data_IF_570844883861
#
_entry.id   IF_570844883861
#
_cell.length_a   1.000
_cell.length_b   1.000
_cell.length_c   1.000
_cell.angle_alpha   90.00
_cell.angle_beta   90.00
_cell.angle_gamma   90.00
#
_symmetry.space_group_name_H-M   'P 1'
#
loop_
_entity.id
_entity.type
_entity.pdbx_description
1 polymer ?
#
# COMPACT_ATOMS: atom_id res chain seq x y z
N UNK A 1 5.29 3.93 22.20
CA UNK A 1 6.64 3.21 21.29
C UNK A 1 5.11 2.30 20.59
N UNK A 2 5.67 2.06 19.00
CA UNK A 2 5.14 1.13 17.95
C UNK A 2 5.45 -0.33 18.57
N UNK A 3 4.66 -0.88 19.07
CA UNK A 3 4.98 -2.35 19.07
C UNK A 3 4.37 -3.09 18.24
N UNK A 4 3.42 -2.80 17.32
CA UNK A 4 3.10 -4.17 16.83
C UNK A 4 2.67 -2.75 15.19
N UNK A 5 2.91 -4.05 14.25
CA UNK A 5 2.24 -3.45 12.71
C UNK A 5 1.25 -2.47 12.74
N UNK A 6 0.15 -2.39 13.17
CA UNK A 6 -1.57 -1.73 13.05
C UNK A 6 -1.31 -0.84 13.83
N UNK A 7 -0.36 0.06 14.43
CA UNK A 7 -0.08 1.26 15.62
C UNK A 7 0.73 2.39 14.38
N UNK A 8 1.06 1.64 12.93
CA UNK A 8 1.72 2.43 12.11
C UNK A 8 0.22 3.53 10.70
N UNK A 9 -0.64 2.78 11.25
CA UNK A 9 -1.98 3.26 10.63
C UNK A 9 -2.83 3.37 11.70
N UNK A 10 -2.34 3.56 12.94
CA UNK A 10 -3.11 4.24 13.72
C UNK A 10 -4.47 5.86 13.21
N UNK A 11 -5.61 5.79 13.11
CA UNK A 11 -6.09 7.10 12.34
C UNK A 11 -5.53 8.57 13.05
N UNK A 12 -5.68 8.84 14.90
CA UNK A 12 -5.61 9.62 15.49
C UNK A 12 -3.77 10.35 15.11
N UNK A 13 -3.00 9.29 14.84
CA UNK A 13 -1.51 9.52 14.74
C UNK A 13 -1.05 9.93 13.15
N UNK A 14 -1.63 8.68 12.16
CA UNK A 14 -1.15 8.40 10.92
C UNK A 14 -1.32 9.60 10.11
N UNK A 15 -2.73 10.55 10.21
CA UNK A 15 -2.84 11.40 9.78
C UNK A 15 -1.94 12.66 10.14
N UNK A 16 -1.43 13.05 11.25
CA UNK A 16 -0.16 14.21 11.75
C UNK A 16 1.20 13.56 11.29
N UNK A 17 1.34 12.50 10.75
CA UNK A 17 2.65 11.85 10.57
C UNK A 17 2.76 11.92 9.48
N UNK A 18 1.55 11.62 8.45
CA UNK A 18 1.50 12.12 6.95
C UNK A 18 1.54 13.53 6.39
N UNK A 19 1.14 14.49 7.52
CA UNK A 19 1.12 16.15 7.41
C UNK A 19 2.85 16.35 7.79
N UNK A 20 3.07 16.09 8.65
CA UNK A 20 4.70 16.22 9.36
C UNK A 20 5.55 15.71 7.79
N UNK A 21 5.60 14.23 7.27
CA UNK A 21 6.21 14.04 6.78
C UNK A 21 6.25 14.73 4.55
N UNK A 22 4.65 15.47 4.68
CA UNK A 22 4.47 16.53 3.49
C UNK A 22 5.17 17.68 3.76
N UNK A 23 4.89 17.98 5.02
CA UNK A 23 5.86 19.32 4.72
C UNK A 23 7.88 19.11 4.96
N UNK A 24 7.82 18.46 5.35
CA UNK A 24 9.73 17.83 5.51
C UNK A 24 9.79 17.52 3.96
N UNK A 25 8.78 17.22 2.96
CA UNK A 25 9.10 16.55 1.66
C UNK A 25 9.93 18.16 0.94
N UNK A 26 8.50 18.85 0.88
CA UNK A 26 8.04 19.80 0.33
C UNK A 26 9.33 21.02 0.68
N UNK A 27 9.53 20.96 1.83
CA UNK A 27 10.81 21.89 2.64
C UNK A 27 11.64 22.00 1.90
N UNK A 28 11.90 20.46 1.11
CA UNK A 28 13.59 20.18 0.76
C UNK A 28 13.10 20.24 -0.63
N UNK A 29 12.45 20.83 -1.33
CA UNK A 29 12.21 21.42 -2.64
C UNK A 29 12.70 22.41 -2.97
N UNK A 30 13.06 22.52 -3.70
CA UNK A 30 13.70 24.30 -4.18
C UNK A 30 12.71 24.80 -5.08
N UNK A 31 13.26 26.29 -5.23
CA UNK A 31 12.08 26.86 -5.71
C UNK A 31 11.38 26.45 -6.95
N UNK A 32 12.00 26.25 -8.17
CA UNK A 32 12.16 25.78 -9.15
C UNK A 32 11.24 24.36 -9.38
N UNK A 33 11.62 23.66 -8.41
CA UNK A 33 10.40 22.49 -8.60
C UNK A 33 9.06 22.64 -7.59
N UNK A 34 8.76 23.49 -7.41
CA UNK A 34 7.67 23.38 -7.04
C UNK A 34 6.46 24.34 -8.29
N UNK A 35 5.54 23.24 -8.09
CA UNK A 35 4.60 23.29 -9.62
C UNK A 35 3.51 23.87 -9.03
N UNK A 36 2.48 24.52 -9.72
CA UNK A 36 0.93 24.41 -9.60
C UNK A 36 -0.04 23.82 -9.83
N UNK A 37 -1.18 23.28 -9.12
CA UNK A 37 -2.36 23.07 -10.25
C UNK A 37 -3.22 23.29 -11.24
N UNK A 38 -2.35 22.73 -12.22
CA UNK A 38 -2.98 22.95 -13.83
C UNK A 38 -4.94 23.81 -13.91
N UNK A 39 -4.94 24.59 -14.60
CA UNK A 39 -6.55 24.93 -14.87
C UNK A 39 -7.54 23.38 -15.19
N UNK A 40 -6.77 22.60 -15.31
CA UNK A 40 -7.89 21.43 -15.69
C UNK A 40 -8.26 20.38 -14.73
N UNK A 41 -7.38 20.83 -13.64
CA UNK A 41 -7.22 20.22 -12.12
C UNK A 41 -8.33 21.12 -11.48
N UNK A 42 -8.60 20.71 -10.29
CA UNK A 42 -9.79 21.37 -9.50
C UNK A 42 -8.99 20.42 -7.74
N UNK A 43 -8.19 22.39 -7.25
CA UNK A 43 -7.99 21.94 -5.29
C UNK A 43 -9.48 22.55 -4.98
N UNK A 44 -9.97 22.06 -3.97
CA UNK A 44 -11.28 21.82 -2.93
C UNK A 44 -10.54 21.99 -1.81
N UNK A 45 -10.49 23.05 -0.98
CA UNK A 45 -10.22 23.26 0.74
C UNK A 45 -8.94 24.37 0.38
N UNK A 46 -8.46 24.79 1.97
CA UNK A 46 -7.93 25.52 2.39
C UNK A 46 -5.99 25.14 2.56
N UNK A 47 -6.16 23.81 2.48
CA UNK A 47 -5.00 23.30 3.42
C UNK A 47 -4.12 23.22 2.24
N UNK A 48 -2.37 23.41 2.31
CA UNK A 48 -1.46 23.29 1.46
C UNK A 48 -1.78 21.86 0.38
N UNK A 49 -1.34 22.17 -0.83
CA UNK A 49 -1.42 21.50 -2.10
C UNK A 49 -0.09 21.38 -2.35
N UNK A 50 0.69 20.37 -2.44
CA UNK A 50 2.30 20.94 -2.78
C UNK A 50 2.69 19.51 -3.99
N UNK A 51 2.47 20.30 -5.16
CA UNK A 51 2.99 19.57 -6.52
C UNK A 51 4.55 19.67 -7.30
N UNK A 52 5.07 18.67 -7.45
CA UNK A 52 6.26 19.00 -7.87
C UNK A 52 6.42 19.60 -8.91
N UNK A 53 7.39 20.49 -9.46
CA UNK A 53 7.03 20.80 -11.02
C UNK A 53 7.08 19.74 -12.02
N UNK A 54 7.94 18.55 -12.10
CA UNK A 54 7.82 17.46 -12.74
C UNK A 54 6.71 16.23 -12.80
N UNK A 55 5.80 16.45 -11.72
CA UNK A 55 4.19 15.84 -10.99
C UNK A 55 3.12 16.14 -12.54
N UNK A 56 2.51 15.48 -13.19
CA UNK A 56 1.60 15.23 -14.07
C UNK A 56 -0.01 15.01 -13.46
N UNK A 57 -1.29 15.99 -13.70
CA UNK A 57 -2.11 16.03 -12.95
C UNK A 57 -3.10 15.94 -14.44
N UNK A 58 -3.95 15.09 -14.65
CA UNK A 58 -4.75 14.83 -15.37
C UNK A 58 -6.09 15.87 -15.41
N UNK A 59 -7.16 15.34 -16.53
CA UNK A 59 -7.99 16.68 -16.52
C UNK A 59 -9.10 15.66 -15.79
N UNK A 60 -9.77 16.87 -15.31
CA UNK A 60 -11.01 16.60 -14.16
C UNK A 60 -10.37 15.86 -12.60
N UNK A 61 -9.30 16.07 -11.92
CA UNK A 61 -8.26 15.19 -10.96
C UNK A 61 -8.95 16.67 -9.85
N UNK A 62 -9.34 15.98 -9.31
CA UNK A 62 -9.86 16.87 -7.48
C UNK A 62 -8.93 16.76 -6.49
N UNK A 63 -8.19 17.37 -5.90
CA UNK A 63 -7.16 17.67 -4.66
C UNK A 63 -8.74 18.08 -3.53
N UNK A 64 -8.92 17.37 -2.72
CA UNK A 64 -9.52 18.05 -1.86
C UNK A 64 -8.56 17.62 -0.45
N UNK A 65 -8.21 19.45 -0.43
CA UNK A 65 -7.84 19.52 0.69
C UNK A 65 -8.25 20.37 1.91
N UNK A 66 -9.68 19.82 2.07
CA UNK A 66 -10.57 20.60 3.57
C UNK A 66 -9.94 20.13 4.55
N UNK A 67 -9.32 18.54 4.73
CA UNK A 67 -8.96 17.86 5.60
C UNK A 67 -7.80 17.74 6.29
N UNK A 68 -6.51 17.93 5.39
CA UNK A 68 -5.46 18.03 5.40
C UNK A 68 -4.73 18.06 4.02
N UNK A 69 -3.25 18.27 4.48
CA UNK A 69 -2.92 18.47 3.25
C UNK A 69 -2.31 18.11 1.66
N UNK A 70 -1.95 17.92 0.53
CA UNK A 70 -1.57 16.72 0.14
C UNK A 70 -0.48 16.86 -1.05
N UNK A 71 0.55 16.08 -0.91
CA UNK A 71 1.94 16.23 -1.95
C UNK A 71 1.77 14.98 -2.85
N UNK A 72 2.28 15.71 -4.10
CA UNK A 72 2.38 14.58 -5.34
C UNK A 72 3.56 15.20 -5.50
N UNK A 73 4.71 13.91 -5.75
CA UNK A 73 5.93 14.46 -5.81
C UNK A 73 6.47 14.22 -6.98
N UNK A 74 7.76 14.41 -7.09
CA UNK A 74 8.49 14.60 -8.56
C UNK A 74 8.22 13.19 -9.76
N UNK A 75 8.03 13.34 -10.74
CA UNK A 75 6.99 12.37 -12.02
C UNK A 75 6.19 11.47 -11.39
N UNK A 76 5.51 12.04 -10.38
CA UNK A 76 4.25 11.06 -9.91
C UNK A 76 3.24 11.90 -11.03
N UNK A 77 1.83 10.79 -11.08
CA UNK A 77 1.01 11.13 -12.13
C UNK A 77 -0.26 10.49 -11.20
N UNK A 78 -1.16 11.60 -11.21
CA UNK A 78 -2.92 11.53 -10.90
C UNK A 78 -3.74 11.76 -12.29
N UNK A 79 -4.25 10.61 -12.32
CA UNK A 79 -4.69 10.60 -13.96
C UNK A 79 -6.11 11.18 -14.46
N UNK A 80 -6.49 11.02 -15.28
CA UNK A 80 -8.18 11.68 -15.45
C UNK A 80 -9.30 11.34 -14.28
N UNK A 81 -9.74 12.24 -13.95
CA UNK A 81 -11.01 11.88 -13.19
C UNK A 81 -10.63 11.49 -11.62
N UNK A 82 -9.61 11.17 -11.18
CA UNK A 82 -9.05 10.55 -9.95
C UNK A 82 -9.53 11.92 -8.75
N UNK A 83 -9.79 11.41 -7.73
CA UNK A 83 -10.15 11.96 -6.61
C UNK A 83 -9.22 11.70 -5.29
N UNK A 84 -8.70 13.03 -4.71
CA UNK A 84 -7.71 12.36 -3.67
C UNK A 84 -7.92 13.81 -2.82
N UNK A 85 -8.33 12.82 -1.60
CA UNK A 85 -8.45 13.50 -0.03
C UNK A 85 -7.44 13.17 0.68
N UNK A 86 -6.82 14.85 1.05
CA UNK A 86 -5.72 15.18 2.14
C UNK A 86 -6.10 14.43 3.66
N UNK A 87 -5.02 13.94 4.49
CA UNK A 87 -3.70 14.15 4.02
C UNK A 87 -3.51 12.77 3.23
N UNK A 88 -2.96 12.92 2.41
CA UNK A 88 -2.45 12.44 0.97
C UNK A 88 -0.86 12.56 1.09
N UNK A 89 -0.08 11.77 0.77
CA UNK A 89 1.12 11.14 0.25
C UNK A 89 1.25 10.54 -1.05
N UNK A 90 1.68 10.84 -2.27
CA UNK A 90 2.20 10.06 -3.64
C UNK A 90 3.38 10.36 -3.64
N UNK A 91 4.25 9.44 -3.37
CA UNK A 91 5.63 9.55 -3.95
C UNK A 91 6.06 9.70 -5.53
N UNK A 92 7.65 9.74 -5.25
CA UNK A 92 7.78 9.56 -6.60
C UNK A 92 7.69 8.49 -7.46
N UNK A 93 7.60 9.23 -8.44
CA UNK A 93 7.16 8.21 -9.91
C UNK A 93 6.19 7.40 -9.65
N UNK A 94 5.10 7.84 -8.71
CA UNK A 94 3.46 6.98 -8.55
C UNK A 94 2.79 7.14 -9.28
N UNK A 95 2.23 6.23 -10.07
CA UNK A 95 1.22 6.72 -10.58
C UNK A 95 -0.31 6.30 -10.33
N UNK A 96 -1.37 7.06 -10.06
CA UNK A 96 -2.72 7.03 -8.89
C UNK A 96 -3.73 6.68 -10.93
N UNK A 97 -4.29 5.86 -11.22
CA UNK A 97 -4.64 5.63 -12.72
C UNK A 97 -5.99 6.33 -12.39
N UNK A 98 -6.69 6.24 -13.79
CA UNK A 98 -7.72 7.00 -13.97
C UNK A 98 -9.14 6.81 -13.30
N UNK A 99 -9.89 7.22 -12.46
CA UNK A 99 -10.95 7.83 -11.55
C UNK A 99 -10.98 6.66 -10.72
N UNK A 100 -9.78 6.77 -10.06
CA UNK A 100 -9.28 6.30 -8.62
C UNK A 100 -9.87 6.96 -7.70
N UNK A 101 -10.30 7.10 -6.56
CA UNK A 101 -10.28 7.74 -5.38
C UNK A 101 -9.54 7.32 -3.82
N UNK A 102 -8.53 8.12 -3.73
CA UNK A 102 -7.68 8.23 -2.70
C UNK A 102 -8.54 9.27 -1.06
N UNK A 103 -8.78 8.62 -0.17
CA UNK A 103 -9.39 8.55 0.74
C UNK A 103 -8.37 9.15 1.29
N UNK A 104 -9.00 9.98 2.90
CA UNK A 104 -7.73 10.79 3.26
C UNK A 104 -6.66 9.52 3.96
N UNK A 105 -5.67 10.00 4.69
CA UNK A 105 -4.47 9.14 5.29
C UNK A 105 -4.27 7.88 4.43
N UNK A 106 -3.79 8.58 3.30
CA UNK A 106 -3.22 7.43 2.10
C UNK A 106 -1.85 8.16 1.70
N UNK A 107 -0.70 7.05 2.53
CA UNK A 107 0.79 7.61 1.75
C UNK A 107 0.91 6.26 0.96
N UNK A 108 1.67 6.62 -0.19
CA UNK A 108 1.85 5.47 -1.01
C UNK A 108 3.53 6.07 -1.60
N UNK A 109 4.15 4.94 -1.12
CA UNK A 109 5.69 5.25 -1.42
C UNK A 109 6.31 5.41 -2.95
N UNK A 110 7.29 5.13 -3.35
CA UNK A 110 7.69 5.54 -4.71
C UNK A 110 7.26 4.58 -5.53
N UNK A 111 7.21 4.59 -7.16
CA UNK A 111 6.56 3.91 -7.82
C UNK A 111 6.02 2.65 -7.80
N UNK A 112 4.74 2.98 -7.18
CA UNK A 112 3.69 2.21 -6.66
C UNK A 112 2.73 2.56 -8.25
N UNK A 113 1.54 1.99 -8.08
CA UNK A 113 0.74 2.10 -9.05
C UNK A 113 -0.62 1.60 -8.12
N UNK A 114 -1.80 2.76 -8.64
CA UNK A 114 -2.89 2.79 -7.13
C UNK A 114 -4.04 2.28 -8.30
N UNK A 115 -4.98 2.20 -7.82
CA UNK A 115 -6.69 2.29 -8.78
C UNK A 115 -7.65 1.74 -7.58
N UNK A 116 -9.09 2.09 -8.16
CA UNK A 116 -9.53 1.99 -7.08
C UNK A 116 -10.28 2.55 -6.24
N UNK A 117 -10.78 2.00 -4.72
CA UNK A 117 -11.12 3.29 -3.61
C UNK A 117 -10.03 2.59 -2.44
N UNK A 118 -9.25 3.87 -2.23
CA UNK A 118 -8.22 3.35 -1.15
C UNK A 118 -8.23 4.64 -0.35
N UNK A 119 -7.81 3.95 1.07
CA UNK A 119 -8.24 5.03 2.20
C UNK A 119 -7.59 4.06 3.29
N UNK A 120 -6.87 5.28 4.21
CA UNK A 120 -5.69 4.91 5.35
C UNK A 120 -4.79 3.37 4.91
N UNK A 121 -4.42 3.63 4.03
CA UNK A 121 -3.25 3.15 4.21
C UNK A 121 -1.59 3.70 3.97
N UNK A 122 -1.04 2.50 3.89
CA UNK A 122 0.58 2.62 3.41
C UNK A 122 0.92 1.73 2.83
N UNK A 123 1.59 2.05 1.48
CA UNK A 123 2.24 1.40 0.45
C UNK A 123 3.90 1.79 0.55
N UNK A 124 4.86 0.73 0.89
CA UNK A 124 5.96 1.17 1.27
C UNK A 124 6.77 0.77 0.33
N UNK A 125 6.57 0.72 -1.41
CA UNK A 125 7.42 0.65 -2.23
C UNK A 125 7.22 0.14 -3.43
N UNK A 126 7.37 0.54 -4.68
CA UNK A 126 6.96 -0.50 -5.98
C UNK A 126 6.10 -1.39 -5.83
N UNK A 127 4.57 -1.17 -5.36
CA UNK A 127 3.78 -1.94 -4.75
C UNK A 127 2.73 -1.29 -6.34
N UNK A 128 1.91 -2.62 -6.53
CA UNK A 128 0.59 -2.13 -7.53
C UNK A 128 -0.78 -2.59 -6.31
N UNK A 129 -1.49 -1.89 -6.59
CA UNK A 129 -2.80 -2.20 -6.59
C UNK A 129 -3.31 -1.28 -7.76
N UNK A 130 -3.37 -1.60 -9.31
CA UNK A 130 -3.28 -1.31 -10.61
C UNK A 130 -4.80 -1.27 -11.35
N UNK A 131 -5.77 -1.89 -10.47
CA UNK A 131 -7.22 -2.13 -10.67
C UNK A 131 -8.37 -1.61 -9.75
N UNK A 132 -9.46 -1.85 -10.22
CA UNK A 132 -10.46 -1.59 -9.09
C UNK A 132 -10.41 -2.65 -7.90
N UNK A 133 -11.00 -1.86 -6.60
CA UNK A 133 -11.83 -2.67 -5.89
C UNK A 133 -11.25 -2.03 -4.39
N UNK A 134 -11.64 -2.12 -3.38
CA UNK A 134 -11.63 -1.47 -2.20
C UNK A 134 -10.41 -1.84 -1.37
N UNK A 135 -9.19 -0.89 -0.75
CA UNK A 135 -8.17 -1.07 0.03
C UNK A 135 -8.60 -0.11 1.23
N UNK A 136 -8.85 -0.77 1.87
CA UNK A 136 -8.86 0.47 3.54
C UNK A 136 -8.30 -0.20 4.86
N UNK A 137 -7.58 0.93 5.60
CA UNK A 137 -6.78 0.70 7.14
C UNK A 137 -5.62 -0.66 6.68
N UNK A 138 -5.00 -0.29 5.82
CA UNK A 138 -3.91 -1.29 5.57
C UNK A 138 -2.67 -1.16 5.21
N UNK A 139 -1.40 -2.12 5.69
CA UNK A 139 -0.19 -1.96 5.41
C UNK A 139 0.42 -2.63 4.68
N UNK A 140 0.94 -2.02 3.41
CA UNK A 140 1.60 -2.97 2.02
C UNK A 140 3.23 -2.87 2.01
N UNK A 141 3.90 -3.99 2.20
CA UNK A 141 5.54 -3.71 1.75
C UNK A 141 5.91 -3.24 0.60
N UNK A 142 7.14 -3.68 0.12
CA UNK A 142 7.62 -3.45 -1.58
C UNK A 142 7.52 -4.71 -2.16
N UNK A 143 7.36 -4.12 -3.57
CA UNK A 143 7.19 -5.20 -4.53
C UNK A 143 5.90 -6.20 -4.38
N UNK A 144 4.79 -5.50 -3.64
CA UNK A 144 3.41 -6.42 -3.61
C UNK A 144 2.82 -6.42 -5.02
N UNK A 145 2.24 -6.97 -5.36
CA UNK A 145 1.16 -7.15 -6.58
C UNK A 145 -0.20 -7.83 -6.36
N UNK A 146 -1.53 -7.14 -6.24
CA UNK A 146 -2.59 -7.45 -6.22
C UNK A 146 -3.16 -7.35 -7.47
N UNK A 147 -3.29 -8.60 -7.77
CA UNK A 147 -4.22 -8.91 -8.79
C UNK A 147 -5.67 -8.34 -9.20
N UNK A 148 -6.31 -8.02 -10.64
CA UNK A 148 -7.34 -7.28 -11.09
C UNK A 148 -8.37 -8.02 -9.72
N UNK A 149 -9.85 -6.45 -9.71
CA UNK A 149 -10.38 -7.01 -8.57
C UNK A 149 -10.11 -7.35 -7.26
N UNK A 150 -8.70 -7.16 -6.52
CA UNK A 150 -8.41 -7.60 -5.58
C UNK A 150 -9.04 -6.19 -4.41
N UNK A 151 -9.35 -7.14 -3.44
CA UNK A 151 -10.12 -6.23 -2.51
C UNK A 151 -10.00 -6.31 -1.10
N UNK A 152 -10.09 -5.85 0.31
CA UNK A 152 -10.35 -6.09 1.31
C UNK A 152 -11.18 -5.44 2.15
N UNK A 153 -12.01 -6.77 3.33
CA UNK A 153 -12.92 -5.61 4.10
C UNK A 153 -11.79 -4.88 5.53
N UNK A 154 -12.62 -4.50 6.00
CA UNK A 154 -11.80 -3.48 7.14
C UNK A 154 -12.53 -3.03 8.45
N UNK A 155 -13.99 -4.16 8.02
CA UNK A 155 -14.63 -3.52 9.14
C UNK A 155 -14.95 -5.23 9.55
N UNK A 156 -15.86 -5.86 10.94
CA UNK A 156 -16.06 -7.03 10.97
C UNK A 156 -17.45 -6.33 10.79
N UNK A 157 -18.74 -7.45 10.24
CA UNK A 157 -20.03 -7.33 10.49
C UNK A 157 -20.15 -7.03 11.93
N UNK A 158 -19.87 -7.67 12.50
CA UNK A 158 -20.25 -7.33 14.39
C UNK A 158 -19.93 -6.07 14.76
N UNK A 159 -19.23 -5.27 13.81
CA UNK A 159 -19.04 -4.02 14.52
C UNK A 159 -17.84 -3.84 16.15
N UNK A 160 -17.41 -4.92 16.13
CA UNK A 160 -16.47 -5.44 17.17
C UNK A 160 -14.93 -4.66 16.64
N UNK A 161 -14.13 -4.42 17.98
CA UNK A 161 -12.58 -4.69 17.60
C UNK A 161 -12.27 -5.72 16.90
N UNK A 162 -11.39 -5.24 16.13
CA UNK A 162 -10.60 -6.46 14.93
C UNK A 162 -9.72 -6.85 16.04
N UNK A 163 -9.56 -8.15 16.04
CA UNK A 163 -8.37 -9.21 16.45
C UNK A 163 -7.53 -10.03 14.71
N UNK A 164 -6.24 -9.82 15.46
CA UNK A 164 -5.27 -10.13 14.62
C UNK A 164 -4.20 -11.31 14.97
N UNK A 165 -4.58 -12.10 14.22
CA UNK A 165 -2.83 -12.75 14.48
C UNK A 165 -1.60 -12.59 13.39
N UNK A 166 -0.13 -12.31 13.88
CA UNK A 166 0.40 -11.72 13.23
C UNK A 166 1.46 -13.10 12.18
N UNK A 167 1.45 -14.56 12.61
CA UNK A 167 1.62 -15.89 12.05
C UNK A 167 0.51 -16.55 12.77
N UNK A 168 0.43 -17.81 11.51
CA UNK A 168 -0.55 -18.53 12.07
C UNK A 168 -0.88 -19.21 13.17
N UNK A 169 0.33 -19.67 14.19
CA UNK A 169 0.88 -19.95 15.46
C UNK A 169 0.89 -19.46 16.35
N UNK A 170 0.77 -18.05 15.99
CA UNK A 170 1.15 -16.84 17.01
C UNK A 170 -0.33 -16.36 17.94
N UNK A 171 -0.08 -15.69 18.84
CA UNK A 171 -1.28 -15.17 19.46
C UNK A 171 -2.47 -14.56 19.02
N UNK A 172 -3.53 -14.55 19.22
CA UNK A 172 -4.79 -13.66 18.60
C UNK A 172 -4.58 -12.39 19.59
N UNK A 173 -4.39 -11.42 19.32
CA UNK A 173 -3.81 -10.16 19.97
C UNK A 173 -5.44 -9.00 19.39
N UNK A 174 -6.01 -8.42 20.36
CA UNK A 174 -6.95 -7.72 20.39
C UNK A 174 -5.86 -6.10 19.28
N UNK A 175 -6.56 -5.28 18.64
CA UNK A 175 -5.50 -4.02 17.71
C UNK A 175 -6.44 -2.86 18.75
N UNK A 176 -7.29 -2.68 19.45
CA UNK A 176 -8.11 -1.92 19.96
C UNK A 176 -8.59 -0.88 18.89
N UNK A 177 -8.91 -1.34 17.53
CA UNK A 177 -9.42 -0.95 16.23
C UNK A 177 -11.00 -1.41 16.21
N UNK A 178 -11.68 -0.69 15.30
CA UNK A 178 -12.91 -1.36 15.07
C UNK A 178 -12.75 -1.19 13.47
N UNK A 179 -11.93 -0.59 13.12
CA UNK A 179 -11.19 -0.38 11.70
C UNK A 179 -9.63 -1.10 11.59
N UNK A 180 -9.76 -2.41 10.97
CA UNK A 180 -8.76 -2.65 10.47
C UNK A 180 -8.51 -3.61 9.27
N UNK A 181 -7.89 -3.23 8.60
CA UNK A 181 -8.03 -3.87 7.01
C UNK A 181 -6.88 -5.37 7.17
N UNK A 182 -5.54 -5.11 6.17
CA UNK A 182 -4.54 -6.26 6.27
C UNK A 182 -3.38 -5.37 6.19
N UNK A 183 -2.31 -6.42 6.68
CA UNK A 183 -0.83 -6.26 6.77
C UNK A 183 -0.23 -7.28 5.46
N UNK A 184 0.23 -6.63 5.00
CA UNK A 184 0.64 -7.60 3.10
C UNK A 184 2.29 -7.64 3.79
N UNK A 185 3.29 -8.36 4.04
CA UNK A 185 4.48 -8.13 3.48
C UNK A 185 5.20 -7.92 2.39
N UNK A 186 6.59 -7.95 2.04
CA UNK A 186 7.11 -7.45 0.95
C UNK A 186 6.91 -8.55 -0.30
N UNK A 187 7.01 -8.63 -1.53
CA UNK A 187 6.80 -9.42 -2.38
C UNK A 187 5.76 -10.28 -2.85
N UNK A 188 4.32 -10.02 -1.70
CA UNK A 188 3.47 -10.72 -2.03
C UNK A 188 2.98 -10.41 -3.24
N UNK A 189 2.05 -11.92 -3.81
CA UNK A 189 1.85 -11.48 -4.75
C UNK A 189 0.05 -12.35 -4.92
N UNK A 190 -0.90 -11.78 -5.05
CA UNK A 190 -2.14 -12.43 -5.02
C UNK A 190 -2.82 -12.11 -6.57
N UNK A 191 -3.43 -13.53 -6.44
CA UNK A 191 -4.05 -13.47 -8.18
C UNK A 191 -5.40 -12.28 -7.86
N UNK A 192 -5.78 -12.16 -9.13
CA UNK A 192 -7.84 -11.74 -9.95
C UNK A 192 -8.54 -12.01 -8.55
N UNK A 193 -9.22 -11.25 -8.13
CA UNK A 193 -10.30 -11.33 -7.71
C UNK A 193 -10.14 -11.91 -6.17
N UNK A 194 -8.79 -11.45 -5.54
CA UNK A 194 -8.48 -12.12 -4.38
C UNK A 194 -9.29 -11.23 -3.13
N UNK A 195 -9.90 -11.71 -2.08
CA UNK A 195 -10.64 -11.25 -1.07
C UNK A 195 -9.74 -11.55 0.04
N UNK A 196 -9.33 -10.45 0.59
CA UNK A 196 -8.49 -10.18 1.85
C UNK A 196 -9.75 -9.92 3.23
N UNK A 197 -9.90 -10.72 3.97
CA UNK A 197 -10.71 -10.12 5.19
C UNK A 197 -10.36 -9.70 6.46
N UNK A 198 -11.27 -8.98 7.27
CA UNK A 198 -10.86 -8.04 8.03
C UNK A 198 -9.62 -8.86 9.10
N UNK A 199 -8.40 -7.91 9.27
CA UNK A 199 -6.94 -8.54 10.34
C UNK A 199 -6.49 -9.36 9.64
N UNK A 200 -6.38 -9.83 8.12
CA UNK A 200 -5.57 -10.52 7.39
C UNK A 200 -4.39 -9.90 7.50
N UNK A 201 -3.36 -11.17 8.26
CA UNK A 201 -1.73 -10.90 7.94
C UNK A 201 -1.16 -11.83 6.89
N UNK A 202 -0.21 -11.45 5.89
CA UNK A 202 -0.02 -11.93 4.76
C UNK A 202 1.47 -12.11 4.60
N UNK A 203 2.11 -13.02 4.97
CA UNK A 203 3.97 -12.98 5.35
C UNK A 203 4.18 -12.43 3.89
N UNK A 204 5.98 -12.36 4.04
CA UNK A 204 6.53 -11.89 3.02
C UNK A 204 6.76 -13.29 2.24
N UNK A 205 6.60 -12.82 0.87
CA UNK A 205 6.58 -13.61 -0.05
C UNK A 205 5.41 -14.83 -0.78
N UNK A 206 4.51 -14.37 0.04
CA UNK A 206 3.50 -15.28 -0.52
C UNK A 206 2.71 -15.65 -1.74
N UNK A 207 2.78 -16.25 -2.40
CA UNK A 207 1.92 -16.55 -3.37
C UNK A 207 0.70 -16.79 -3.34
N UNK A 208 -0.52 -15.91 -3.61
CA UNK A 208 -1.85 -16.71 -3.18
C UNK A 208 -2.56 -16.86 -4.54
N UNK A 209 -3.15 -17.98 -5.02
CA UNK A 209 -3.72 -18.53 -6.25
C UNK A 209 -5.01 -18.76 -6.15
N UNK A 210 -5.29 -19.42 -5.21
CA UNK A 210 -6.87 -19.77 -4.46
C UNK A 210 -7.90 -19.10 -4.69
N UNK A 211 -9.02 -20.24 -5.19
CA UNK A 211 -10.34 -19.10 -5.06
C UNK A 211 -10.65 -18.69 -3.19
N UNK A 212 -10.06 -19.29 -2.66
CA UNK A 212 -10.49 -18.86 -1.14
C UNK A 212 -10.22 -17.86 -0.90
N UNK A 213 -10.94 -16.87 0.13
CA UNK A 213 -10.73 -15.99 0.82
C UNK A 213 -9.40 -16.02 1.52
N UNK A 214 -8.39 -14.96 1.53
CA UNK A 214 -7.18 -14.59 2.95
C UNK A 214 -8.36 -14.31 3.73
N UNK A 215 -8.06 -15.43 4.97
CA UNK A 215 -8.22 -15.18 6.19
C UNK A 215 -7.02 -15.39 7.50
N UNK A 216 -7.24 -14.56 7.83
CA UNK A 216 -5.77 -14.53 9.72
C UNK A 216 -4.97 -14.27 9.26
N UNK A 217 -3.60 -14.95 9.51
CA UNK A 217 -2.17 -15.11 8.94
C UNK A 217 -1.99 -16.48 8.03
N UNK A 218 -1.27 -15.92 7.26
CA UNK A 218 -0.16 -16.76 6.15
C UNK A 218 0.91 -16.60 6.11
N UNK A 219 1.79 -18.16 6.75
CA UNK A 219 3.03 -17.71 6.82
C UNK A 219 3.69 -17.00 5.74
N UNK A 220 5.17 -16.57 5.72
CA UNK A 220 6.20 -16.25 4.81
C UNK A 220 6.21 -17.32 4.26
N UNK A 221 6.15 -16.74 2.63
CA UNK A 221 6.91 -17.98 1.66
C UNK A 221 5.96 -18.88 0.98
N UNK A 222 4.73 -18.64 1.60
CA UNK A 222 3.38 -20.25 1.64
C UNK A 222 2.86 -19.87 -0.09
N UNK A 223 3.40 -21.00 -0.93
CA UNK A 223 1.97 -21.02 -2.03
C UNK A 223 0.86 -21.37 -1.83
N UNK A 224 0.06 -20.93 -2.12
CA UNK A 224 -1.71 -20.99 -2.03
C UNK A 224 -2.30 -21.55 -3.72
N UNK A 225 -2.75 -22.41 -3.88
CA UNK A 225 -3.65 -22.80 -4.77
C UNK A 225 -4.85 -23.51 -4.06
N UNK A 226 -5.43 -23.73 -5.40
CA UNK A 226 -6.68 -24.73 -5.28
C UNK A 226 -6.55 -26.39 -4.34
N UNK A 227 -5.33 -26.27 -4.88
CA UNK A 227 -4.62 -28.03 -4.95
C UNK A 227 -4.09 -27.77 -3.29
N UNK A 228 -4.15 -26.53 -2.50
CA UNK A 228 -3.64 -26.87 -1.49
C UNK A 228 -2.13 -26.28 -0.53
N UNK A 229 -1.97 -26.06 0.08
CA UNK A 229 -0.88 -24.81 -0.11
C UNK A 229 1.04 -25.90 0.03
N UNK A 230 2.04 -25.14 -0.32
CA UNK A 230 3.42 -25.43 -0.27
C UNK A 230 4.05 -24.32 0.30
N UNK A 231 5.33 -24.40 0.55
CA UNK A 231 6.23 -23.68 0.97
C UNK A 231 7.05 -23.40 -0.51
N UNK A 232 6.90 -21.99 -0.93
CA UNK A 232 7.77 -21.55 -2.27
C UNK A 232 9.55 -21.66 -1.77
N UNK A 233 9.77 -22.53 -2.81
CA UNK A 233 11.34 -22.75 -2.92
C UNK A 233 11.91 -20.97 -3.05
N UNK A 234 12.93 -20.76 -1.97
CA UNK A 234 13.62 -19.92 -2.25
C UNK A 234 14.84 -19.68 -3.21
N UNK A 235 15.51 -20.33 -4.01
CA UNK A 235 15.92 -20.21 -5.33
C UNK A 235 14.73 -19.46 -6.52
N UNK A 236 13.55 -20.32 -6.70
CA UNK A 236 12.54 -20.08 -7.82
C UNK A 236 11.88 -18.44 -7.44
N UNK A 237 11.68 -18.15 -5.57
CA UNK A 237 11.13 -17.30 -5.65
C UNK A 237 12.53 -16.01 -5.64
N UNK A 238 13.58 -16.00 -6.12
CA UNK A 238 14.46 -15.28 -5.67
C UNK A 238 14.72 -14.69 -7.67
N UNK A 239 14.54 -15.90 -8.24
CA UNK A 239 14.48 -15.58 -9.86
C UNK A 239 13.47 -14.78 -10.29
N UNK A 240 11.94 -15.08 -9.23
CA UNK A 240 11.02 -13.84 -9.67
C UNK A 240 11.16 -12.74 -9.20
N UNK A 241 11.81 -12.93 -8.28
CA UNK A 241 11.77 -11.53 -7.60
C UNK A 241 12.54 -10.45 -8.50
N UNK A 242 14.03 -11.17 -8.86
CA UNK A 242 14.99 -10.20 -9.54
C UNK A 242 14.16 -10.17 -11.01
N UNK A 243 13.25 -10.88 -11.83
CA UNK A 243 12.42 -10.71 -12.82
C UNK A 243 11.63 -9.46 -12.86
N UNK A 244 11.12 -8.73 -11.81
CA UNK A 244 9.89 -8.32 -11.26
C UNK A 244 10.91 -6.96 -10.80
N UNK A 245 11.94 -6.76 -10.35
CA UNK A 245 12.76 -5.39 -9.60
C UNK A 245 13.07 -4.85 -11.47
N UNK A 246 13.64 -6.05 -11.89
CA UNK A 246 14.18 -5.62 -13.24
C UNK A 246 13.44 -4.99 -14.14
N UNK A 247 11.75 -4.92 -13.77
CA UNK A 247 10.55 -4.24 -14.45
C UNK A 247 10.92 -2.77 -14.43
N UNK A 248 11.72 -2.42 -13.10
CA UNK A 248 12.06 -1.20 -12.94
C UNK A 248 13.39 -0.61 -12.55
N UNK A 249 13.63 -1.20 -13.48
CA UNK A 249 15.31 -0.78 -13.27
C UNK A 249 16.50 -1.63 -12.03
N UNK A 250 15.73 -2.05 -11.61
CA UNK A 250 16.83 -2.25 -10.22
C UNK A 250 16.44 -3.97 -9.99
N UNK A 251 17.54 -4.40 -9.31
CA UNK A 251 18.09 -6.17 -8.94
C UNK A 251 18.53 -6.32 -7.44
N UNK A 252 17.64 -6.90 -7.01
CA UNK A 252 18.03 -7.11 -5.14
C UNK A 252 19.48 -6.86 -4.66
N UNK A 253 19.86 -6.27 -3.79
CA UNK A 253 20.97 -5.75 -3.04
C UNK A 253 20.88 -7.11 -2.23
N UNK A 254 22.41 -7.48 -2.19
CA UNK A 254 22.70 -8.12 -1.51
C UNK A 254 22.47 -8.83 -0.01
N UNK A 255 22.35 -7.28 0.98
CA UNK A 255 21.23 -7.52 2.16
C UNK A 255 19.76 -7.88 2.16
N UNK A 256 19.31 -7.30 0.96
CA UNK A 256 17.86 -7.41 0.33
C UNK A 256 17.67 -9.24 0.03
N UNK A 257 18.59 -9.71 -0.37
CA UNK A 257 18.62 -11.17 -0.62
C UNK A 257 18.87 -12.25 0.97
N UNK A 258 19.86 -11.67 1.68
CA UNK A 258 20.30 -11.87 2.73
C UNK A 258 19.16 -12.26 4.02
N UNK A 259 18.39 -11.14 3.92
CA UNK A 259 17.30 -10.96 4.86
C UNK A 259 15.73 -11.83 4.31
N UNK A 260 15.68 -11.45 2.75
CA UNK A 260 14.63 -12.73 2.47
C UNK A 260 15.29 -14.31 2.53
N UNK A 261 16.26 -14.35 2.55
CA UNK A 261 16.87 -15.87 2.85
C UNK A 261 16.60 -16.35 4.03
N UNK A 262 17.30 -14.98 5.05
CA UNK A 262 16.72 -14.98 6.56
C UNK A 262 15.36 -15.49 6.93
N UNK A 263 14.87 -14.61 6.37
CA UNK A 263 12.82 -14.61 6.53
C UNK A 263 12.39 -16.01 6.36
N UNK A 264 12.83 -16.44 5.18
CA UNK A 264 12.64 -17.89 4.31
C UNK A 264 13.04 -19.01 5.21
N UNK A 265 14.58 -19.57 5.52
CA UNK A 265 14.94 -19.99 6.44
C UNK A 265 14.13 -20.07 8.33
N UNK A 266 13.88 -19.06 8.56
CA UNK A 266 13.34 -18.84 9.88
C UNK A 266 11.58 -19.30 9.92
N UNK A 267 10.76 -19.62 8.44
CA UNK A 267 9.82 -19.85 8.06
C UNK A 267 9.16 -21.58 8.30
N UNK A 268 8.62 -21.74 9.01
CA UNK A 268 8.15 -23.41 8.92
C UNK A 268 8.21 -24.07 7.56
N UNK A 269 8.48 -24.95 7.46
CA UNK A 269 8.89 -25.96 6.56
C UNK A 269 7.01 -26.43 5.66
#
# INVERSE_FOLDING_TARGET
LWSRPWHLIEASRFGAIIAADIEAVAAAWEAHERGVVPAHATQVGTEQCHIHATARLGVGVVLDTSNGAILVDRDAEVRHGSIVTGPAFIGAKTIVSDRSVLKARTALGPQCRAAGEIGSVIFQGCTNKAHDGHLGDALLGEWVNLGAGTLNSNLLNTYADVAMRLRPSGPLERTGRQFMGCIIGDHVKLAIGTRIMTGACIGTGVMWAAGAAVIGAVEPFAWVTDDGERRFRLDKFMEIATTVMARRGRSPLAAESATLAAVHAASPG
#
